data_IF_981808507462
#
_entry.id   IF_981808507462
#
_cell.length_a   1.000
_cell.length_b   1.000
_cell.length_c   1.000
_cell.angle_alpha   90.00
_cell.angle_beta   90.00
_cell.angle_gamma   90.00
#
_symmetry.space_group_name_H-M   'P 1'
#
loop_
_entity.id
_entity.type
_entity.pdbx_description
1 polymer ?
#
# COMPACT_ATOMS: atom_id res chain seq x y z
N UNK A 1 -3.69 -2.39 32.90
CA UNK A 1 -2.94 -2.21 31.10
C UNK A 1 -1.92 -2.07 30.26
N UNK A 2 -0.98 -2.09 31.58
CA UNK A 2 0.37 -2.30 30.38
C UNK A 2 0.70 -3.62 30.31
N UNK A 3 0.15 -5.14 30.67
CA UNK A 3 0.66 -5.96 30.20
C UNK A 3 0.31 -6.80 28.93
N UNK A 4 -0.88 -6.10 28.60
CA UNK A 4 -1.59 -6.42 27.25
C UNK A 4 -0.87 -6.07 26.07
N UNK A 5 0.09 -4.91 26.19
CA UNK A 5 1.09 -4.53 25.01
C UNK A 5 2.23 -5.28 25.04
N UNK A 6 2.33 -6.18 26.32
CA UNK A 6 3.72 -7.11 26.08
C UNK A 6 3.73 -8.33 25.19
N UNK A 7 2.63 -8.55 25.47
CA UNK A 7 2.30 -10.02 24.56
C UNK A 7 2.13 -9.61 23.21
N UNK A 8 1.77 -8.78 22.74
CA UNK A 8 1.37 -8.22 21.46
C UNK A 8 2.82 -8.01 20.94
N UNK A 9 3.92 -7.40 21.54
CA UNK A 9 5.05 -7.51 20.46
C UNK A 9 6.00 -8.90 20.98
N UNK A 10 5.40 -9.81 21.68
CA UNK A 10 6.08 -11.47 21.80
C UNK A 10 5.85 -11.45 20.29
N UNK A 11 4.32 -11.32 19.78
CA UNK A 11 3.59 -11.92 18.46
C UNK A 11 3.98 -11.75 17.56
N UNK A 12 4.54 -10.56 17.52
CA UNK A 12 5.31 -9.89 16.20
C UNK A 12 6.94 -9.85 15.77
N UNK A 13 7.29 -10.72 17.12
CA UNK A 13 9.20 -11.22 16.76
C UNK A 13 9.47 -12.57 16.50
N UNK A 14 8.02 -13.25 16.75
CA UNK A 14 7.99 -14.79 16.66
C UNK A 14 7.44 -15.26 15.25
N UNK A 15 7.49 -14.49 14.48
CA UNK A 15 6.83 -14.62 13.14
C UNK A 15 8.28 -15.04 12.16
N UNK A 16 9.56 -14.27 12.33
CA UNK A 16 10.68 -13.69 11.83
C UNK A 16 11.51 -15.24 11.79
N UNK A 17 11.57 -16.31 12.03
CA UNK A 17 12.31 -17.39 12.52
C UNK A 17 12.55 -18.87 12.34
N UNK A 18 11.05 -19.21 11.39
CA UNK A 18 10.82 -20.16 11.24
C UNK A 18 10.11 -20.38 9.69
N UNK A 19 10.79 -20.86 8.43
CA UNK A 19 12.31 -21.87 7.94
C UNK A 19 12.78 -21.40 6.98
N UNK A 20 14.25 -21.72 6.90
CA UNK A 20 14.91 -22.00 6.31
C UNK A 20 15.95 -23.37 6.26
N UNK A 21 15.84 -24.26 5.39
CA UNK A 21 16.54 -24.74 5.09
C UNK A 21 16.79 -26.11 3.68
N UNK A 22 17.19 -26.71 2.95
CA UNK A 22 17.59 -26.82 1.53
C UNK A 22 17.05 -28.21 1.22
N UNK A 23 16.61 -28.15 -0.20
CA UNK A 23 16.77 -29.58 -0.67
C UNK A 23 17.61 -29.67 -2.02
N UNK A 24 18.82 -30.01 -1.83
CA UNK A 24 19.71 -30.26 -2.90
C UNK A 24 20.07 -31.80 -3.24
N UNK A 25 19.35 -31.70 -4.66
CA UNK A 25 19.92 -33.22 -4.60
C UNK A 25 19.33 -33.33 -6.15
N UNK A 26 20.19 -33.11 -7.30
CA UNK A 26 20.51 -33.44 -8.45
C UNK A 26 19.71 -34.86 -8.68
N UNK A 27 20.39 -35.28 -9.97
CA UNK A 27 20.17 -34.71 -11.56
C UNK A 27 19.32 -34.83 -13.00
N UNK A 28 20.10 -34.36 -13.54
CA UNK A 28 20.16 -34.81 -15.39
C UNK A 28 18.53 -34.09 -16.20
N UNK A 29 18.53 -33.13 -17.05
CA UNK A 29 18.54 -33.76 -18.75
C UNK A 29 18.84 -32.82 -19.09
N UNK A 30 20.01 -32.88 -20.49
CA UNK A 30 19.76 -31.68 -21.05
C UNK A 30 18.90 -31.05 -22.11
N UNK A 31 18.15 -29.97 -22.32
CA UNK A 31 17.10 -29.93 -23.72
C UNK A 31 17.43 -27.91 -23.85
N UNK A 32 18.44 -28.04 -24.39
CA UNK A 32 18.03 -27.24 -26.24
C UNK A 32 18.25 -25.71 -26.37
N UNK A 33 19.18 -25.49 -26.81
CA UNK A 33 19.61 -24.27 -27.05
C UNK A 33 18.18 -23.64 -28.63
N UNK A 34 17.81 -22.91 -27.76
CA UNK A 34 16.54 -22.04 -28.97
C UNK A 34 16.73 -20.46 -28.36
N UNK A 35 18.06 -20.35 -28.85
CA UNK A 35 18.06 -19.19 -28.85
C UNK A 35 17.94 -18.01 -29.80
N UNK A 36 16.56 -17.63 -29.22
CA UNK A 36 16.18 -15.86 -30.17
C UNK A 36 14.79 -15.87 -29.58
N UNK A 37 14.97 -14.39 -28.32
CA UNK A 37 13.81 -13.78 -28.00
C UNK A 37 14.74 -12.47 -27.78
N UNK A 38 15.64 -12.11 -28.48
CA UNK A 38 15.97 -10.89 -29.00
C UNK A 38 15.08 -9.55 -29.34
N UNK A 39 14.37 -9.72 -29.58
CA UNK A 39 13.17 -8.70 -29.63
C UNK A 39 11.72 -8.61 -28.97
N UNK A 40 11.44 -9.85 -28.65
CA UNK A 40 10.31 -9.22 -27.29
C UNK A 40 10.62 -8.54 -26.14
N UNK A 41 11.92 -8.94 -25.40
CA UNK A 41 12.32 -8.21 -24.86
C UNK A 41 12.43 -6.89 -24.46
N UNK A 42 12.16 -5.63 -25.95
CA UNK A 42 12.14 -4.73 -25.94
C UNK A 42 10.96 -4.41 -26.00
N UNK A 43 9.41 -4.73 -25.89
CA UNK A 43 8.50 -4.67 -26.56
C UNK A 43 7.90 -4.69 -24.71
N UNK A 44 8.21 -5.76 -23.86
CA UNK A 44 8.27 -5.89 -22.23
C UNK A 44 8.72 -5.05 -21.64
N UNK A 45 9.89 -4.76 -22.06
CA UNK A 45 10.80 -3.60 -21.03
C UNK A 45 10.33 -2.25 -21.55
N UNK A 46 10.04 -2.23 -22.75
CA UNK A 46 9.24 -0.64 -22.83
C UNK A 46 7.58 -0.27 -21.76
N UNK A 47 6.80 -1.59 -22.03
CA UNK A 47 6.10 -1.63 -21.13
C UNK A 47 5.79 -1.59 -19.59
N UNK A 48 6.90 -2.32 -19.47
CA UNK A 48 7.53 -2.47 -17.51
C UNK A 48 7.66 -0.85 -16.98
N UNK A 49 8.72 0.08 -18.07
CA UNK A 49 9.46 0.95 -17.73
C UNK A 49 7.47 2.04 -17.67
N UNK A 50 7.10 2.06 -18.58
CA UNK A 50 5.64 2.84 -18.74
C UNK A 50 5.09 2.44 -17.21
N UNK A 51 4.84 1.27 -16.88
CA UNK A 51 3.92 0.77 -16.21
C UNK A 51 5.13 1.36 -14.57
N UNK A 52 6.42 1.47 -14.73
CA UNK A 52 6.97 2.23 -13.00
C UNK A 52 6.94 3.65 -13.29
N UNK A 53 6.36 4.19 -14.30
CA UNK A 53 6.31 5.68 -14.47
C UNK A 53 5.08 5.67 -13.97
N UNK A 54 3.87 5.21 -14.14
CA UNK A 54 2.81 5.41 -13.77
C UNK A 54 2.38 4.91 -12.18
N UNK A 55 3.38 3.96 -11.38
CA UNK A 55 3.19 3.62 -10.06
C UNK A 55 3.94 4.95 -9.71
N UNK A 56 5.37 5.34 -10.21
CA UNK A 56 5.87 6.72 -9.74
C UNK A 56 4.71 7.53 -9.27
N UNK A 57 3.97 8.09 -10.52
CA UNK A 57 2.87 8.99 -10.59
C UNK A 57 1.80 9.19 -9.67
N UNK A 58 1.16 7.78 -9.87
CA UNK A 58 0.17 7.57 -8.31
C UNK A 58 0.84 7.52 -6.75
N UNK A 59 1.82 7.32 -6.48
CA UNK A 59 2.35 7.61 -5.24
C UNK A 59 2.67 9.18 -4.80
N UNK A 60 2.95 9.83 -6.10
CA UNK A 60 3.01 11.11 -6.32
C UNK A 60 1.70 11.82 -5.88
N UNK A 61 0.58 11.42 -6.83
CA UNK A 61 -0.62 12.05 -6.30
C UNK A 61 -1.25 11.77 -5.03
N UNK A 62 -0.66 10.58 -3.94
CA UNK A 62 -1.50 10.28 -2.54
C UNK A 62 -0.31 11.32 -1.48
N UNK A 63 0.89 11.65 -1.46
CA UNK A 63 2.02 12.29 -1.33
C UNK A 63 0.98 13.80 -1.44
N UNK A 64 0.59 14.14 -2.55
CA UNK A 64 0.18 15.23 -2.90
C UNK A 64 -0.93 15.68 -2.23
N UNK A 65 -1.82 14.87 -1.47
CA UNK A 65 -3.07 15.05 -0.79
C UNK A 65 -2.69 15.75 0.82
N UNK A 66 -2.95 16.64 0.69
CA UNK A 66 -2.95 17.69 1.74
C UNK A 66 -3.25 17.13 3.20
N UNK A 67 -4.38 16.10 3.72
CA UNK A 67 -4.70 15.61 4.99
C UNK A 67 -3.18 14.37 5.04
N UNK A 68 -2.59 13.47 3.50
CA UNK A 68 -1.08 13.05 4.27
C UNK A 68 -0.32 13.85 4.05
N UNK A 69 -0.09 15.18 3.53
CA UNK A 69 1.14 15.70 3.92
C UNK A 69 0.90 16.20 5.26
N UNK A 70 -0.24 16.85 5.84
CA UNK A 70 -0.14 17.60 7.23
C UNK A 70 -0.14 16.07 8.35
N UNK A 71 -0.51 14.77 7.89
CA UNK A 71 -0.10 13.99 8.83
C UNK A 71 1.86 13.70 8.71
N UNK A 72 2.73 13.56 7.56
CA UNK A 72 3.67 13.48 7.40
C UNK A 72 4.69 14.73 8.10
N UNK A 73 3.86 16.21 8.26
CA UNK A 73 4.76 17.10 9.35
C UNK A 73 4.31 16.92 10.34
N UNK A 74 2.93 16.65 11.04
CA UNK A 74 2.71 16.13 12.74
C UNK A 74 4.18 14.72 12.81
N UNK A 75 4.38 14.46 12.02
CA UNK A 75 5.11 12.90 12.48
C UNK A 75 6.77 13.65 12.41
N UNK A 76 6.71 15.30 12.01
CA UNK A 76 8.18 15.68 11.69
C UNK A 76 9.20 15.02 10.53
N UNK A 77 8.31 14.90 9.70
CA UNK A 77 8.87 14.59 8.27
C UNK A 77 9.06 15.57 7.08
N UNK A 78 10.40 15.94 7.06
CA UNK A 78 10.38 17.14 5.67
C UNK A 78 9.57 16.59 4.17
N UNK A 79 8.85 17.17 4.14
CA UNK A 79 7.81 16.92 2.44
C UNK A 79 9.17 16.72 1.28
N UNK A 80 10.20 17.44 1.25
CA UNK A 80 11.04 17.91 0.06
C UNK A 80 11.85 16.61 0.11
N UNK A 81 12.31 15.76 1.41
CA UNK A 81 13.27 14.34 1.80
C UNK A 81 12.09 13.07 0.92
N UNK A 82 11.03 13.71 1.23
CA UNK A 82 10.22 12.02 1.13
C UNK A 82 9.73 12.29 -0.69
N UNK A 83 9.71 13.54 -1.03
CA UNK A 83 9.63 13.58 -2.67
C UNK A 83 11.14 13.15 -3.37
N UNK A 84 12.07 13.35 -2.54
CA UNK A 84 13.41 12.96 -3.05
C UNK A 84 13.78 11.48 -3.17
N UNK A 85 12.98 10.83 -2.30
CA UNK A 85 12.62 9.68 -1.89
C UNK A 85 12.26 8.81 -3.27
N UNK A 86 11.09 9.65 -3.48
CA UNK A 86 9.99 8.63 -4.33
C UNK A 86 11.17 8.49 -5.40
N UNK A 87 11.49 9.93 -6.00
CA UNK A 87 12.84 10.17 -7.49
C UNK A 87 13.17 9.09 -6.89
N UNK A 88 13.97 8.66 -5.85
CA UNK A 88 14.81 7.57 -6.51
C UNK A 88 14.76 5.97 -5.64
N UNK A 89 13.41 5.68 -5.82
CA UNK A 89 12.77 4.76 -5.70
C UNK A 89 13.38 3.80 -7.24
N UNK A 90 13.38 2.71 -6.99
CA UNK A 90 13.84 1.51 -7.96
C UNK A 90 12.61 1.27 -9.00
N UNK A 91 11.87 0.50 -9.92
CA UNK A 91 11.16 0.64 -10.57
C UNK A 91 10.06 -0.37 -9.53
N UNK A 92 11.03 -1.78 -9.12
CA UNK A 92 10.49 -2.79 -8.46
C UNK A 92 9.78 -1.98 -7.27
N UNK A 93 10.66 -1.54 -6.52
CA UNK A 93 10.01 -0.28 -5.40
C UNK A 93 9.15 0.38 -5.30
N UNK A 94 8.91 0.89 -6.67
CA UNK A 94 7.70 2.07 -6.63
C UNK A 94 6.43 0.86 -6.99
N UNK A 95 6.64 0.22 -7.78
CA UNK A 95 5.42 -1.04 -7.56
C UNK A 95 5.20 -1.71 -6.60
N UNK A 96 6.12 -2.11 -5.55
CA UNK A 96 5.69 -3.02 -4.42
C UNK A 96 4.93 -1.68 -3.46
N UNK A 97 5.81 0.02 -3.59
CA UNK A 97 4.64 0.70 -2.77
C UNK A 97 3.22 1.28 -3.16
N UNK A 98 3.58 0.74 -4.57
CA UNK A 98 1.66 1.70 -5.02
C UNK A 98 0.95 0.43 -4.95
N UNK A 99 1.54 -0.90 -5.34
CA UNK A 99 0.11 -1.82 -4.42
C UNK A 99 0.02 -1.57 -3.04
N UNK A 100 1.02 -1.49 -1.92
CA UNK A 100 0.55 -0.84 -0.81
C UNK A 100 -0.12 -0.15 -0.73
N UNK A 101 -0.27 0.95 -1.31
CA UNK A 101 -1.07 2.31 -1.61
C UNK A 101 -2.24 1.78 -1.86
N UNK A 102 -2.84 0.63 -2.32
CA UNK A 102 -4.12 0.35 -3.11
C UNK A 102 -5.09 -0.40 -1.91
N UNK A 103 -4.26 -0.77 -1.11
CA UNK A 103 -4.69 -1.73 0.21
C UNK A 103 -4.68 -1.21 0.80
N UNK A 104 -4.20 0.09 1.37
CA UNK A 104 -4.50 1.47 2.18
C UNK A 104 -5.99 1.75 1.64
N UNK A 105 -7.30 1.76 2.31
CA UNK A 105 -8.34 3.12 2.45
C UNK A 105 -8.19 4.05 2.08
N UNK A 106 -8.33 4.21 1.09
CA UNK A 106 -8.18 5.91 0.39
C UNK A 106 -9.55 6.20 0.95
N UNK A 107 -9.36 7.07 2.00
CA UNK A 107 -10.75 7.62 3.03
C UNK A 107 -10.79 7.01 4.72
N UNK A 108 -9.50 6.37 5.20
CA UNK A 108 -9.59 6.06 6.30
C UNK A 108 -9.18 7.45 6.94
N UNK A 109 -8.73 8.67 6.75
CA UNK A 109 -9.02 10.09 7.37
C UNK A 109 -9.89 10.91 8.34
N UNK A 110 -9.80 11.98 8.69
CA UNK A 110 -11.01 12.25 9.38
C UNK A 110 -11.88 12.52 9.01
N UNK A 111 -12.19 12.38 7.37
CA UNK A 111 -13.19 13.10 6.51
C UNK A 111 -13.98 11.82 6.20
N UNK A 112 -13.28 10.84 5.98
CA UNK A 112 -14.16 9.15 5.71
C UNK A 112 -14.56 8.80 7.10
N UNK A 113 -13.93 8.86 8.13
CA UNK A 113 -14.58 8.64 9.74
C UNK A 113 -15.70 9.44 9.47
N UNK A 114 -15.40 10.77 9.72
CA UNK A 114 -16.72 11.84 10.05
C UNK A 114 -18.18 11.22 8.60
N UNK A 115 -17.75 11.26 7.79
CA UNK A 115 -18.97 10.65 6.77
C UNK A 115 -19.61 9.13 6.66
N UNK A 116 -18.81 8.37 7.40
CA UNK A 116 -18.96 7.16 7.78
C UNK A 116 -19.73 6.61 9.13
N UNK A 117 -19.77 8.19 9.68
CA UNK A 117 -20.59 8.50 11.18
C UNK A 117 -21.71 8.96 10.49
N UNK A 118 -22.04 10.21 9.87
CA UNK A 118 -22.38 10.57 8.99
C UNK A 118 -24.19 9.78 8.28
N UNK A 119 -23.23 8.73 7.60
CA UNK A 119 -23.83 7.55 6.76
C UNK A 119 -24.60 6.92 7.97
N UNK A 120 -23.94 6.33 9.13
CA UNK A 120 -24.44 5.31 9.99
C UNK A 120 -25.51 5.92 10.43
N UNK A 121 -25.51 7.01 11.13
CA UNK A 121 -26.68 8.21 11.81
C UNK A 121 -28.04 8.14 10.82
N UNK A 122 -27.63 8.67 9.57
CA UNK A 122 -28.61 8.22 8.49
C UNK A 122 -29.10 7.46 8.23
N UNK A 123 -28.80 6.33 8.30
CA UNK A 123 -29.38 5.07 8.00
C UNK A 123 -30.10 4.81 9.41
N UNK A 124 -29.86 4.78 10.08
CA UNK A 124 -30.29 4.74 12.30
C UNK A 124 -31.85 5.06 11.82
N UNK A 125 -31.63 6.96 11.78
CA UNK A 125 -32.50 7.49 11.39
C UNK A 125 -33.87 7.40 10.60
N UNK A 126 -33.22 7.07 9.05
CA UNK A 126 -34.57 6.60 7.85
C UNK A 126 -34.98 4.73 8.69
N UNK A 127 -34.65 4.42 9.75
CA UNK A 127 -34.87 3.34 10.08
C UNK A 127 -35.96 3.89 11.22
N UNK A 128 -35.92 4.99 11.93
CA UNK A 128 -36.72 5.68 13.12
C UNK A 128 -36.19 4.91 14.73
N UNK A 129 -34.76 3.98 14.40
CA UNK A 129 -33.86 3.82 15.80
C UNK A 129 -33.35 5.16 15.97
N UNK A 130 -32.87 6.36 15.47
CA UNK A 130 -32.29 7.87 16.02
C UNK A 130 -33.14 8.95 15.58
N UNK A 131 -32.81 10.00 16.03
CA UNK A 131 -33.63 11.84 15.69
C UNK A 131 -33.17 12.68 15.76
N UNK A 132 -32.03 12.80 14.17
CA UNK A 132 -31.12 13.24 14.57
C UNK A 132 -30.91 13.87 13.22
N UNK A 133 -31.73 13.79 12.33
CA UNK A 133 -31.72 15.03 11.14
C UNK A 133 -33.80 14.70 11.06
N UNK A 134 -33.59 16.35 10.59
CA UNK A 134 -34.98 16.48 10.32
C UNK A 134 -35.71 16.50 9.40
N UNK A 135 -35.08 16.05 8.70
CA UNK A 135 -35.31 15.94 6.54
C UNK A 135 -35.43 14.41 6.28
N UNK A 136 -35.61 13.70 7.29
CA UNK A 136 -35.45 11.86 7.25
C UNK A 136 -37.08 11.51 7.49
N UNK A 137 -38.02 12.90 7.82
CA UNK A 137 -39.42 12.49 8.31
C UNK A 137 -40.31 12.67 7.02
#
# INVERSE_FOLDING_TARGET
MKKVRAYLSSLLIAALVITSLPVAAAPTAPQSMDATSTDLVSTQSVLAGDRAGADRERINEILARADVQEELLKQGVDLDDVEARVAALSDAEAQQMAEQLEQLPAGAGVIGALFAVFVILLVTDILGLTDVYPFTR
#
